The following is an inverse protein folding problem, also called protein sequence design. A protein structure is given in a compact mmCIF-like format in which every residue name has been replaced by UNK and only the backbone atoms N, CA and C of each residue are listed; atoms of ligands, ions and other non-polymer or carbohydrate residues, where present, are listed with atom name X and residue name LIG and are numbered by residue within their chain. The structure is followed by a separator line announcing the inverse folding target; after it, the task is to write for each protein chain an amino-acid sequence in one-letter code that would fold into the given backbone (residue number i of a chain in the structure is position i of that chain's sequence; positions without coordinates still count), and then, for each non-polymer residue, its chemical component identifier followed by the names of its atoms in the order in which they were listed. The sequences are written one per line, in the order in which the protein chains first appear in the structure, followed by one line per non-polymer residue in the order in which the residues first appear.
data_IF_434386596211
#
_entry.id   IF_434386596211
#
_cell.length_a   1.000
_cell.length_b   1.000
_cell.length_c   1.000
_cell.angle_alpha   90.00
_cell.angle_beta   90.00
_cell.angle_gamma   90.00
#
_symmetry.space_group_name_H-M   'P 1'
#
loop_
_entity.id
_entity.type
_entity.pdbx_description
1 polymer ?
#
# COMPACT_ATOMS: atom_id res chain seq x y z
N UNK A 1 -40.65 -23.33 -5.18
CA UNK A 1 -39.27 -23.55 -4.31
C UNK A 1 -38.33 -23.43 -5.11
N UNK A 2 -37.75 -22.01 -5.06
CA UNK A 2 -36.92 -21.44 -5.94
C UNK A 2 -35.79 -20.99 -5.20
N UNK A 3 -34.91 -21.24 -5.41
CA UNK A 3 -33.33 -21.51 -5.58
C UNK A 3 -33.25 -19.78 -4.56
N UNK A 4 -33.11 -19.76 -3.86
CA UNK A 4 -31.83 -19.45 -2.94
C UNK A 4 -30.47 -19.30 -3.43
N UNK A 5 -30.14 -18.26 -4.77
CA UNK A 5 -29.20 -17.69 -5.08
C UNK A 5 -28.70 -17.48 -3.88
N UNK A 6 -27.15 -17.98 -3.60
CA UNK A 6 -26.10 -17.04 -2.77
C UNK A 6 -26.17 -15.80 -2.84
N UNK A 7 -26.28 -15.03 -1.79
CA UNK A 7 -25.86 -13.96 -1.86
C UNK A 7 -24.72 -13.32 -1.01
N UNK A 8 -23.71 -13.04 -1.98
CA UNK A 8 -22.27 -13.25 -2.40
C UNK A 8 -21.46 -13.50 -0.89
N UNK A 9 -20.55 -14.01 -0.33
CA UNK A 9 -19.82 -14.05 0.53
C UNK A 9 -18.84 -12.87 0.32
N UNK A 10 -19.17 -12.09 0.43
CA UNK A 10 -18.19 -10.89 0.73
C UNK A 10 -17.19 -11.46 1.59
N UNK A 11 -15.93 -11.48 1.73
CA UNK A 11 -15.16 -11.96 2.30
C UNK A 11 -14.60 -10.98 3.62
N UNK A 12 -15.36 -11.45 4.89
CA UNK A 12 -14.98 -10.60 6.15
C UNK A 12 -13.70 -10.61 6.00
N UNK A 13 -12.98 -9.77 5.42
CA UNK A 13 -11.55 -9.22 5.87
C UNK A 13 -11.06 -9.39 7.44
N UNK A 14 -10.42 -10.36 8.05
CA UNK A 14 -10.14 -10.30 9.33
C UNK A 14 -9.65 -9.12 9.69
N UNK A 15 -9.42 -8.75 10.74
CA UNK A 15 -9.02 -7.36 11.34
C UNK A 15 -7.47 -7.47 11.11
N UNK A 16 -7.31 -8.64 11.12
CA UNK A 16 -5.55 -9.18 11.00
C UNK A 16 -5.15 -8.94 9.30
N UNK A 17 -5.97 -8.96 8.26
CA UNK A 17 -5.79 -8.12 7.21
C UNK A 17 -5.92 -6.94 6.58
N UNK A 18 -6.83 -6.06 7.76
CA UNK A 18 -7.12 -4.72 7.37
C UNK A 18 -5.65 -4.43 8.19
N UNK A 19 -5.15 -4.61 9.31
CA UNK A 19 -3.84 -4.30 10.00
C UNK A 19 -2.42 -4.49 9.08
N UNK A 20 -2.82 -5.55 7.99
CA UNK A 20 -1.87 -5.64 7.47
C UNK A 20 -1.32 -4.54 5.99
N UNK A 21 -2.37 -4.63 5.49
CA UNK A 21 -2.41 -3.23 4.89
C UNK A 21 -2.34 -2.10 4.99
N UNK A 22 -1.73 -1.55 6.70
CA UNK A 22 -1.44 -0.35 7.37
C UNK A 22 -0.12 -0.50 7.91
N UNK A 23 1.09 -1.26 7.60
CA UNK A 23 2.11 -1.26 7.84
C UNK A 23 3.12 -0.42 6.41
N UNK A 24 3.89 0.56 7.36
CA UNK A 24 5.00 1.59 7.05
C UNK A 24 6.15 0.61 6.93
N UNK A 25 6.92 0.16 5.84
CA UNK A 25 7.89 -0.54 5.51
C UNK A 25 9.21 0.58 5.45
N UNK A 26 10.25 0.85 6.34
CA UNK A 26 11.24 1.27 6.30
C UNK A 26 11.93 0.50 5.02
N UNK A 27 13.29 1.76 4.32
CA UNK A 27 13.59 1.50 3.05
C UNK A 27 12.69 1.15 1.44
N UNK A 28 11.66 1.26 1.97
CA UNK A 28 10.12 1.56 1.06
C UNK A 28 10.88 3.37 0.39
N UNK A 29 10.71 3.61 -0.90
CA UNK A 29 11.10 4.63 -1.68
C UNK A 29 10.17 4.91 -2.57
N UNK A 30 9.61 6.44 -2.54
CA UNK A 30 8.41 6.87 -4.04
C UNK A 30 9.42 7.96 -4.84
N UNK A 31 8.68 8.22 -5.97
CA UNK A 31 9.07 8.85 -7.29
C UNK A 31 8.28 9.88 -7.11
N UNK A 32 8.20 10.64 -7.61
CA UNK A 32 7.71 11.96 -8.02
C UNK A 32 7.61 11.32 -10.04
N UNK A 33 6.23 11.21 -10.90
CA UNK A 33 6.40 10.71 -12.08
C UNK A 33 6.35 12.37 -12.68
N UNK A 34 6.09 13.37 -12.37
CA UNK A 34 6.01 14.79 -12.83
C UNK A 34 7.56 15.61 -12.50
N UNK A 35 8.48 15.35 -11.07
CA UNK A 35 9.63 16.54 -11.23
C UNK A 35 10.78 15.38 -11.06
N UNK A 36 10.84 14.02 -10.95
CA UNK A 36 12.13 13.28 -10.59
C UNK A 36 12.24 12.80 -9.46
N UNK A 37 11.87 13.77 -8.41
CA UNK A 37 12.18 14.21 -6.85
C UNK A 37 11.94 12.51 -6.10
N UNK A 38 12.61 11.90 -5.64
CA UNK A 38 12.46 10.33 -4.60
C UNK A 38 12.84 10.86 -2.90
N UNK A 39 12.04 10.48 -2.58
CA UNK A 39 11.91 10.06 -1.04
C UNK A 39 12.23 8.65 -0.70
N UNK A 40 12.67 8.32 0.52
CA UNK A 40 12.49 6.85 1.67
C UNK A 40 12.41 7.11 2.74
N UNK A 41 11.59 5.93 2.88
CA UNK A 41 11.19 6.14 4.59
C UNK A 41 12.55 5.26 5.32
N UNK A 42 12.53 6.27 6.24
CA UNK A 42 14.14 5.83 7.32
C UNK A 42 13.17 5.39 8.70
N UNK A 43 11.95 5.62 8.97
CA UNK A 43 10.76 5.25 9.83
C UNK A 43 9.78 4.85 9.71
N UNK A 44 9.79 3.02 10.15
CA UNK A 44 8.26 2.53 9.81
C UNK A 44 7.27 2.89 10.75
N UNK A 45 6.13 2.26 10.80
CA UNK A 45 5.07 2.32 11.70
C UNK A 45 4.08 2.28 11.24
N UNK A 46 2.31 2.54 11.79
CA UNK A 46 1.27 1.76 11.56
C UNK A 46 0.26 3.23 11.04
N UNK A 47 -0.25 2.82 9.81
CA UNK A 47 -0.98 3.27 8.77
C UNK A 47 -0.69 3.22 7.23
N UNK A 48 -1.26 4.37 6.66
CA UNK A 48 -0.85 4.51 5.18
C UNK A 48 -0.20 5.46 4.78
N UNK A 49 1.11 5.31 3.96
CA UNK A 49 1.88 6.20 3.75
C UNK A 49 1.78 7.31 1.90
N UNK A 50 1.24 7.74 1.88
CA UNK A 50 0.61 8.25 0.83
C UNK A 50 1.28 9.69 0.29
N UNK A 51 2.97 9.80 0.17
CA UNK A 51 4.03 10.89 -0.18
C UNK A 51 3.03 11.87 -1.34
N UNK A 52 2.85 13.39 -1.50
CA UNK A 52 2.28 13.82 -2.51
C UNK A 52 3.53 15.02 -3.06
N UNK A 53 3.97 15.23 -4.56
CA UNK A 53 4.86 16.01 -4.30
C UNK A 53 4.30 16.19 -6.22
N UNK A 54 4.23 17.64 -6.09
CA UNK A 54 4.18 18.18 -7.62
C UNK A 54 2.33 18.16 -7.60
N UNK A 55 1.89 17.99 -6.61
CA UNK A 55 0.64 18.25 -6.47
C UNK A 55 -0.54 16.52 -6.94
N UNK A 56 0.33 15.44 -6.87
CA UNK A 56 0.20 14.30 -6.83
C UNK A 56 0.57 13.41 -6.69
N UNK A 57 0.04 12.33 -6.30
CA UNK A 57 0.38 10.85 -5.66
C UNK A 57 1.69 10.45 -6.05
N UNK A 58 2.95 10.21 -5.20
CA UNK A 58 4.12 9.58 -5.87
C UNK A 58 4.42 8.21 -6.09
N UNK A 59 4.85 7.66 -7.03
CA UNK A 59 4.75 6.13 -7.19
C UNK A 59 5.48 5.21 -6.47
N UNK A 60 5.44 4.26 -5.84
CA UNK A 60 6.31 3.06 -5.27
C UNK A 60 7.28 2.83 -6.12
N UNK A 61 8.63 3.32 -5.91
CA UNK A 61 9.72 2.64 -6.45
C UNK A 61 9.58 0.77 -6.57
N UNK A 62 9.82 0.35 -7.39
CA UNK A 62 9.87 -0.90 -7.22
C UNK A 62 11.39 -1.22 -7.48
N UNK A 63 12.06 -2.11 -6.14
CA UNK A 63 13.03 -2.50 -6.24
C UNK A 63 13.04 -3.74 -5.43
N UNK A 64 13.21 -4.85 -5.99
CA UNK A 64 13.11 -6.53 -5.30
C UNK A 64 14.45 -6.63 -4.19
N UNK A 65 13.56 -6.44 -2.88
CA UNK A 65 13.98 -6.77 -1.73
C UNK A 65 15.39 -8.31 -1.92
N UNK A 66 16.06 -8.27 -2.99
CA UNK A 66 17.27 -9.27 -2.87
C UNK A 66 18.51 -8.61 -2.71
N UNK A 67 18.71 -8.38 -1.59
CA UNK A 67 20.41 -8.26 -0.96
C UNK A 67 20.33 -9.68 -0.75
N UNK A 68 20.70 -9.85 -2.05
CA UNK A 68 21.45 -11.70 -1.31
C UNK A 68 22.60 -11.86 -1.19
#
# INVERSE_FOLDING_TARGET
MDEQKDFLSEPELSMDEWTKGWTIHVGRAYACSKCGTMVMVTKGGIGTLEPKCCGSDMVLVKMPDEIR
#
